data_IF_900906088436
#
_entry.id   IF_900906088436
#
_cell.length_a   1.000
_cell.length_b   1.000
_cell.length_c   1.000
_cell.angle_alpha   90.00
_cell.angle_beta   90.00
_cell.angle_gamma   90.00
#
_symmetry.space_group_name_H-M   'P 1'
#
loop_
_entity.id
_entity.type
_entity.pdbx_description
1 polymer ?
#
# COMPACT_ATOMS: atom_id res chain seq x y z
N UNK A 1 -23.54 -7.61 -16.67
CA UNK A 1 -23.07 -6.61 -15.80
C UNK A 1 -23.06 -8.12 -14.85
N UNK A 2 -21.93 -7.77 -13.76
CA UNK A 2 -22.06 -8.56 -12.33
C UNK A 2 -22.82 -7.65 -11.40
N UNK A 3 -23.49 -8.29 -10.80
CA UNK A 3 -24.58 -8.29 -9.64
C UNK A 3 -23.77 -7.53 -8.59
N UNK A 4 -23.48 -6.28 -8.18
CA UNK A 4 -22.69 -5.61 -6.88
C UNK A 4 -23.01 -6.58 -5.56
N UNK A 5 -22.35 -7.39 -4.93
CA UNK A 5 -22.06 -7.92 -3.71
C UNK A 5 -22.16 -6.64 -2.39
N UNK A 6 -23.34 -7.13 -1.76
CA UNK A 6 -23.36 -6.26 -0.49
C UNK A 6 -22.34 -7.18 0.55
N UNK A 7 -21.88 -6.06 1.62
CA UNK A 7 -21.04 -6.76 2.64
C UNK A 7 -20.75 -8.14 3.42
N UNK A 8 -21.96 -8.05 3.54
CA UNK A 8 -22.41 -9.72 4.13
C UNK A 8 -22.12 -10.56 3.18
N UNK A 9 -22.80 -10.55 2.00
CA UNK A 9 -22.46 -11.41 0.40
C UNK A 9 -20.53 -11.56 0.27
N UNK A 10 -20.02 -10.48 0.33
CA UNK A 10 -18.40 -10.70 0.56
C UNK A 10 -17.62 -10.89 1.16
N UNK A 11 -18.11 -11.04 3.09
CA UNK A 11 -17.91 -11.57 4.23
C UNK A 11 -17.87 -12.82 4.52
N UNK A 12 -19.04 -13.59 3.85
CA UNK A 12 -19.56 -15.09 3.51
C UNK A 12 -18.66 -15.58 2.28
N UNK A 13 -18.31 -15.06 1.05
CA UNK A 13 -17.79 -15.64 0.31
C UNK A 13 -16.47 -15.82 0.38
N UNK A 14 -15.79 -14.66 1.15
CA UNK A 14 -14.21 -14.57 1.60
C UNK A 14 -13.85 -15.56 2.76
N UNK A 15 -14.92 -16.07 3.63
CA UNK A 15 -15.15 -16.42 5.01
C UNK A 15 -14.39 -16.07 6.22
N UNK A 16 -15.08 -14.48 6.20
CA UNK A 16 -14.57 -13.62 6.88
C UNK A 16 -15.49 -13.73 8.50
N UNK A 17 -17.14 -13.91 7.85
CA UNK A 17 -17.97 -13.46 8.53
C UNK A 17 -17.80 -13.74 10.20
N UNK A 18 -16.93 -15.09 10.69
CA UNK A 18 -17.05 -15.71 11.71
C UNK A 18 -15.50 -15.35 12.22
N UNK A 19 -14.89 -14.42 11.50
CA UNK A 19 -13.26 -13.96 12.26
C UNK A 19 -13.59 -12.40 12.69
N UNK A 20 -14.83 -11.68 12.40
CA UNK A 20 -15.39 -10.27 12.87
C UNK A 20 -15.44 -10.07 14.00
N UNK A 21 -14.49 -9.67 14.59
CA UNK A 21 -14.48 -9.38 15.85
C UNK A 21 -15.15 -8.09 16.42
N UNK A 22 -14.87 -6.90 15.83
CA UNK A 22 -15.64 -5.64 15.81
C UNK A 22 -15.84 -4.87 14.90
N UNK A 23 -17.50 -4.20 14.96
CA UNK A 23 -17.85 -3.16 13.76
C UNK A 23 -17.73 -1.60 14.05
N UNK A 24 -16.84 -0.81 13.43
CA UNK A 24 -17.23 0.90 13.90
C UNK A 24 -15.94 1.21 15.25
N UNK A 25 -15.45 2.06 14.81
CA UNK A 25 -14.66 2.62 15.67
C UNK A 25 -14.98 3.01 17.16
N UNK A 26 -16.04 3.28 17.41
CA UNK A 26 -16.63 3.22 18.67
C UNK A 26 -16.85 1.99 19.35
N UNK A 27 -17.06 1.20 18.60
CA UNK A 27 -17.38 -0.19 19.36
C UNK A 27 -15.69 -1.34 18.93
N UNK A 28 -14.88 -0.81 18.81
CA UNK A 28 -13.43 -1.13 18.82
C UNK A 28 -12.84 -0.25 19.60
N UNK A 29 -13.69 0.62 19.87
CA UNK A 29 -12.81 1.94 21.53
C UNK A 29 -13.07 1.76 22.52
N UNK A 30 -14.18 0.56 22.66
CA UNK A 30 -15.26 0.22 23.90
C UNK A 30 -14.23 -1.28 24.17
N UNK A 31 -14.11 -2.10 23.14
CA UNK A 31 -13.61 -3.40 23.49
C UNK A 31 -12.04 -3.80 23.15
N UNK A 32 -11.63 -2.77 22.62
CA UNK A 32 -10.10 -2.82 21.84
C UNK A 32 -9.37 -1.70 21.72
N UNK A 33 -9.32 -0.87 23.06
CA UNK A 33 -9.51 0.49 23.29
C UNK A 33 -7.56 0.38 22.77
N UNK A 34 -6.57 -0.19 22.96
CA UNK A 34 -5.36 0.32 22.29
C UNK A 34 -5.46 0.14 20.73
N UNK A 35 -6.06 -0.82 20.15
CA UNK A 35 -5.82 -0.76 18.84
C UNK A 35 -6.76 0.25 18.38
N UNK A 36 -8.08 0.75 18.90
CA UNK A 36 -8.45 2.05 18.52
C UNK A 36 -7.73 3.61 18.78
N UNK A 37 -6.79 3.51 19.57
CA UNK A 37 -5.94 4.37 19.76
C UNK A 37 -4.42 4.19 18.65
N UNK A 38 -4.26 3.16 18.50
CA UNK A 38 -3.50 2.79 17.00
C UNK A 38 -3.50 3.43 15.67
N UNK A 39 -4.98 2.57 15.03
CA UNK A 39 -5.77 2.73 14.29
C UNK A 39 -6.19 4.60 13.90
N UNK A 40 -6.28 4.84 14.95
CA UNK A 40 -6.56 6.50 14.88
C UNK A 40 -5.15 7.27 14.75
N UNK A 41 -4.31 6.93 15.49
CA UNK A 41 -3.26 7.83 14.88
C UNK A 41 -2.31 7.32 13.57
N UNK A 42 -2.40 6.33 12.93
CA UNK A 42 -1.89 5.57 11.92
C UNK A 42 -2.47 6.60 10.87
N UNK A 43 -4.62 6.59 10.78
CA UNK A 43 -5.01 7.39 9.89
C UNK A 43 -4.69 8.93 10.02
N UNK A 44 -3.91 9.70 11.30
CA UNK A 44 -3.48 11.19 11.28
C UNK A 44 -2.49 11.05 10.46
N UNK A 45 -1.35 10.01 10.39
CA UNK A 45 0.06 9.89 9.96
C UNK A 45 -0.33 9.66 8.41
N UNK A 46 -1.29 8.80 7.83
CA UNK A 46 -1.70 8.93 6.35
C UNK A 46 -2.19 9.77 6.07
N UNK A 47 -2.76 10.36 6.54
CA UNK A 47 -3.61 11.51 6.30
C UNK A 47 -2.45 12.70 5.62
N UNK A 48 -1.36 13.18 6.88
CA UNK A 48 0.10 13.80 6.87
C UNK A 48 1.10 13.43 5.89
N UNK A 49 1.23 11.92 5.46
CA UNK A 49 1.78 11.46 4.30
C UNK A 49 1.36 11.42 3.12
N UNK A 50 0.02 12.07 2.57
CA UNK A 50 -0.45 11.79 2.20
C UNK A 50 -0.50 13.09 0.83
N UNK A 51 -0.71 14.31 2.14
CA UNK A 51 -1.03 15.69 2.25
C UNK A 51 0.72 16.12 1.65
N UNK A 52 1.79 15.69 2.41
CA UNK A 52 3.35 16.10 2.22
C UNK A 52 3.45 15.32 0.71
N UNK A 53 3.12 14.04 0.43
CA UNK A 53 2.98 13.49 -1.28
C UNK A 53 2.35 14.23 -2.28
N UNK A 54 1.54 14.60 -2.43
CA UNK A 54 0.26 15.58 -2.88
C UNK A 54 1.47 16.96 -2.70
N UNK A 55 1.75 17.67 -1.90
CA UNK A 55 2.57 19.04 -2.39
C UNK A 55 4.11 18.60 -3.09
N UNK A 56 4.57 17.28 -2.72
CA UNK A 56 5.80 17.15 -3.14
C UNK A 56 5.83 17.20 -4.89
N UNK A 57 4.19 16.39 -5.14
CA UNK A 57 3.90 15.88 -6.39
C UNK A 57 3.66 17.13 -7.42
N UNK A 58 2.82 17.64 -6.63
CA UNK A 58 2.57 19.22 -7.15
C UNK A 58 3.28 20.59 -7.28
N UNK A 59 4.49 20.17 -6.72
CA UNK A 59 5.99 21.35 -6.32
C UNK A 59 6.34 21.52 -8.30
N UNK A 60 6.25 23.30 -8.47
CA UNK A 60 6.90 23.54 -9.41
C UNK A 60 8.18 23.53 -9.70
N UNK A 61 9.17 22.94 -8.31
CA UNK A 61 10.37 22.98 -8.25
C UNK A 61 10.44 20.93 -7.71
N UNK A 62 9.80 20.01 -8.49
CA UNK A 62 10.04 18.48 -8.36
C UNK A 62 11.39 19.02 -8.72
N UNK A 63 12.14 18.33 -7.39
CA UNK A 63 13.40 18.07 -7.14
C UNK A 63 14.40 16.95 -7.73
N UNK A 64 15.44 16.78 -7.66
CA UNK A 64 16.22 15.36 -7.93
C UNK A 64 15.93 14.36 -7.33
N UNK A 65 15.68 14.42 -6.16
CA UNK A 65 15.38 13.55 -4.80
C UNK A 65 13.78 13.10 -5.27
N UNK A 66 13.16 13.71 -5.35
CA UNK A 66 11.61 13.47 -5.48
C UNK A 66 11.60 12.39 -6.87
N UNK A 67 12.38 13.03 -8.14
CA UNK A 67 12.36 12.40 -9.16
C UNK A 67 13.17 11.02 -9.21
N UNK A 68 13.83 10.74 -8.11
CA UNK A 68 14.58 9.54 -7.82
C UNK A 68 13.71 8.63 -6.95
N UNK A 69 12.98 8.87 -5.92
CA UNK A 69 12.40 7.88 -5.32
C UNK A 69 11.35 7.87 -6.41
N UNK A 70 10.69 8.25 -7.49
CA UNK A 70 9.37 7.97 -8.20
C UNK A 70 10.09 7.44 -9.64
N UNK A 71 11.34 7.35 -9.75
CA UNK A 71 12.19 6.69 -10.71
C UNK A 71 12.45 5.20 -10.14
N UNK A 72 12.71 4.89 -8.23
CA UNK A 72 12.92 3.94 -7.76
C UNK A 72 12.27 2.98 -7.68
N UNK A 73 10.35 3.59 -7.57
CA UNK A 73 9.46 2.93 -7.21
C UNK A 73 8.85 2.59 -8.89
N UNK A 74 9.09 3.58 -9.86
CA UNK A 74 7.74 3.29 -10.94
C UNK A 74 8.86 2.80 -12.31
N UNK A 75 9.64 3.31 -11.90
CA UNK A 75 10.99 3.48 -13.05
C UNK A 75 11.17 4.69 -13.31
N UNK A 76 11.29 4.77 -15.14
CA UNK A 76 11.15 5.93 -16.24
C UNK A 76 9.77 5.95 -16.60
N UNK A 77 9.55 7.17 -16.68
CA UNK A 77 7.80 7.61 -15.89
C UNK A 77 7.57 8.22 -17.37
N UNK A 78 6.44 7.94 -17.93
CA UNK A 78 6.48 8.46 -19.56
C UNK A 78 4.99 9.65 -18.45
N UNK A 79 5.03 10.93 -19.57
CA UNK A 79 4.82 12.22 -19.78
C UNK A 79 3.95 11.86 -18.64
N UNK A 80 2.74 11.14 -18.30
CA UNK A 80 0.75 11.28 -17.31
C UNK A 80 1.48 10.96 -16.53
N UNK A 81 2.32 9.98 -16.33
CA UNK A 81 2.36 9.39 -14.62
C UNK A 81 2.60 10.24 -13.19
N UNK A 82 2.58 11.79 -13.12
CA UNK A 82 2.78 12.62 -12.22
C UNK A 82 1.05 13.12 -12.56
N UNK A 83 0.16 12.97 -13.36
CA UNK A 83 -1.12 12.90 -13.45
C UNK A 83 -2.06 12.20 -12.91
N UNK A 84 -1.27 10.69 -13.35
CA UNK A 84 -1.75 9.26 -13.13
C UNK A 84 -1.91 9.02 -10.77
N UNK A 85 -0.35 9.95 -10.52
CA UNK A 85 -0.28 9.91 -9.38
C UNK A 85 -0.89 10.72 -8.43
N UNK A 86 -0.80 12.22 -8.80
CA UNK A 86 -1.61 12.99 -8.25
C UNK A 86 -3.25 12.49 -8.10
N UNK A 87 -3.76 12.24 -9.21
CA UNK A 87 -5.49 12.05 -9.31
C UNK A 87 -5.75 10.75 -8.22
N UNK A 88 -4.29 9.61 -8.14
CA UNK A 88 -4.95 8.64 -7.40
C UNK A 88 -4.78 8.85 -6.10
N UNK A 89 -3.47 9.66 -5.72
CA UNK A 89 -2.89 9.99 -4.30
C UNK A 89 -4.38 11.17 -3.60
N UNK A 90 -4.64 12.04 -4.33
CA UNK A 90 -6.05 12.75 -4.12
C UNK A 90 -7.14 12.15 -3.43
N UNK A 91 -7.32 11.10 -4.48
CA UNK A 91 -8.52 10.09 -4.02
C UNK A 91 -8.38 9.15 -2.80
N UNK A 92 -7.37 8.67 -2.37
CA UNK A 92 -6.39 8.18 -1.59
C UNK A 92 -6.65 8.83 -0.16
N UNK A 93 -6.15 10.20 -0.16
CA UNK A 93 -6.90 11.01 0.84
C UNK A 93 -7.98 11.46 1.64
N UNK A 94 -8.93 11.85 0.81
CA UNK A 94 -10.43 11.67 0.25
C UNK A 94 -10.65 10.44 1.14
N UNK A 95 -10.13 9.26 0.59
CA UNK A 95 -10.33 7.92 1.29
C UNK A 95 -10.36 7.86 2.88
N UNK A 96 -9.06 8.28 3.49
CA UNK A 96 -8.37 8.57 4.69
C UNK A 96 -9.29 9.44 5.29
N UNK A 97 -9.72 9.96 5.42
CA UNK A 97 -10.46 11.47 5.96
C UNK A 97 -11.72 10.58 5.69
N UNK A 98 -12.47 9.93 5.24
CA UNK A 98 -13.56 9.15 4.95
C UNK A 98 -13.58 8.35 6.07
N UNK A 99 -12.58 7.14 6.20
CA UNK A 99 -12.10 6.20 7.34
C UNK A 99 -11.95 7.23 9.11
N UNK A 100 -11.99 8.42 8.81
CA UNK A 100 -11.72 9.15 10.05
C UNK A 100 -13.25 9.74 10.65
N UNK A 101 -13.74 10.52 9.75
CA UNK A 101 -15.44 10.87 10.02
C UNK A 101 -16.40 9.66 9.54
N UNK A 102 -15.97 8.79 9.31
CA UNK A 102 -17.38 7.44 8.89
C UNK A 102 -16.87 5.71 9.64
N UNK A 103 -17.05 6.45 11.40
CA UNK A 103 -16.59 5.56 12.12
C UNK A 103 -17.07 3.71 12.05
N UNK A 104 -17.80 3.60 10.56
CA UNK A 104 -18.35 2.80 10.63
C UNK A 104 -17.62 1.70 9.93
N UNK A 105 -16.30 2.26 9.22
CA UNK A 105 -16.06 1.58 8.21
C UNK A 105 -15.35 0.96 8.24
N UNK A 106 -14.66 1.03 9.82
CA UNK A 106 -13.08 0.40 10.40
C UNK A 106 -13.81 -1.49 10.38
N UNK A 107 -13.25 -2.42 10.34
CA UNK A 107 -14.44 -3.78 10.73
C UNK A 107 -12.30 -4.80 11.47
N UNK A 108 -12.25 -4.46 12.63
CA UNK A 108 -11.59 -5.82 13.34
C UNK A 108 -11.90 -7.47 13.08
N UNK A 109 -11.15 -7.96 12.75
CA UNK A 109 -10.88 -9.75 12.34
C UNK A 109 -9.76 -9.86 13.35
N UNK A 110 -10.39 -11.65 13.43
CA UNK A 110 -9.09 -12.21 14.02
C UNK A 110 -8.54 -12.97 12.85
N UNK A 111 -7.31 -13.02 12.60
CA UNK A 111 -6.61 -13.66 11.83
C UNK A 111 -6.69 -15.27 11.88
N UNK A 112 -7.11 -16.33 11.18
CA UNK A 112 -7.43 -17.79 11.28
C UNK A 112 -6.87 -17.88 9.61
N UNK A 113 -6.66 -19.53 9.55
CA UNK A 113 -6.57 -20.22 7.80
C UNK A 113 -5.64 -19.42 6.82
N UNK A 114 -5.95 -19.22 6.31
CA UNK A 114 -5.24 -18.19 5.16
C UNK A 114 -5.71 -16.24 5.07
N UNK A 115 -6.09 -15.83 6.19
CA UNK A 115 -5.51 -14.73 6.95
C UNK A 115 -5.05 -14.59 7.88
N UNK A 116 -3.90 -15.72 8.51
CA UNK A 116 -3.48 -15.38 9.82
C UNK A 116 -2.14 -14.75 9.24
N UNK A 117 -1.86 -14.27 8.34
CA UNK A 117 -0.59 -13.63 7.99
C UNK A 117 -1.42 -12.16 6.94
N UNK A 118 -2.21 -11.91 7.08
CA UNK A 118 -2.67 -10.87 6.44
C UNK A 118 -3.25 -9.53 7.21
N UNK A 119 -2.28 -8.11 7.00
CA UNK A 119 -2.35 -7.32 8.16
C UNK A 119 -3.71 -6.74 7.94
N UNK A 120 -4.21 -6.16 6.65
CA UNK A 120 -5.53 -5.59 6.65
C UNK A 120 -6.06 -5.99 5.15
N UNK A 121 -7.67 -6.06 4.67
CA UNK A 121 -7.86 -6.23 3.68
C UNK A 121 -8.81 -5.14 3.38
N UNK A 122 -9.17 -5.18 1.83
CA UNK A 122 -10.75 -4.29 1.10
C UNK A 122 -10.75 -4.87 0.30
N UNK A 123 -12.43 -5.18 -0.34
CA UNK A 123 -12.75 -6.00 -1.07
C UNK A 123 -13.12 -4.97 -2.65
N UNK A 124 -11.97 -5.11 -3.70
CA UNK A 124 -11.71 -3.86 -4.54
C UNK A 124 -13.34 -3.70 -5.15
N UNK A 125 -14.32 -4.47 -5.35
CA UNK A 125 -15.55 -4.74 -5.42
C UNK A 125 -16.85 -3.58 -4.88
N UNK A 126 -16.10 -3.34 -3.46
CA UNK A 126 -16.65 -2.91 -2.15
C UNK A 126 -17.14 -1.57 -2.41
N UNK A 127 -18.22 -0.89 -2.64
CA UNK A 127 -18.81 0.26 -2.52
C UNK A 127 -19.21 1.14 -1.37
N UNK A 128 -19.00 0.06 -0.01
CA UNK A 128 -19.30 0.60 1.50
C UNK A 128 -17.99 0.91 2.20
N UNK A 129 -16.60 1.14 1.36
CA UNK A 129 -15.45 1.90 1.98
C UNK A 129 -15.11 1.00 3.20
N UNK A 130 -15.34 0.03 3.44
CA UNK A 130 -14.77 -1.00 4.67
C UNK A 130 -12.93 -1.12 4.08
N UNK A 131 -12.84 -1.09 5.51
CA UNK A 131 -11.08 -1.45 6.11
C UNK A 131 -11.10 -2.45 7.18
N UNK A 132 -10.59 -3.98 6.47
CA UNK A 132 -10.32 -4.82 7.40
C UNK A 132 -9.15 -5.31 7.93
N UNK A 133 -9.02 -4.96 9.61
CA UNK A 133 -7.52 -5.27 10.32
C UNK A 133 -7.67 -6.36 10.86
N UNK A 134 -6.36 -6.95 10.59
CA UNK A 134 -6.45 -8.39 11.64
C UNK A 134 -5.79 -7.59 13.30
N UNK A 135 -6.69 -7.77 14.35
CA UNK A 135 -6.71 -7.45 15.55
C UNK A 135 -4.92 -8.12 15.71
N UNK A 136 -4.36 -9.34 15.74
CA UNK A 136 -3.47 -10.03 16.40
C UNK A 136 -2.18 -9.55 15.69
N UNK A 137 -2.19 -8.87 14.17
CA UNK A 137 -1.27 -8.33 13.26
C UNK A 137 -0.85 -6.93 14.01
N UNK A 138 -2.09 -5.88 13.60
CA UNK A 138 -1.89 -4.75 13.36
C UNK A 138 -1.78 -4.18 15.28
N UNK A 139 -1.61 -4.86 16.50
CA UNK A 139 -1.19 -4.86 18.04
C UNK A 139 -0.04 -4.52 17.92
N UNK A 140 0.89 -5.50 16.96
CA UNK A 140 2.67 -5.07 16.89
C UNK A 140 3.13 -4.02 16.37
N UNK A 141 2.31 -3.53 15.50
CA UNK A 141 2.72 -2.83 14.44
C UNK A 141 3.06 -1.00 14.74
N UNK A 142 4.07 -0.31 14.47
CA UNK A 142 4.44 0.73 15.14
C UNK A 142 2.83 1.62 13.90
N UNK A 143 2.93 2.79 14.27
CA UNK A 143 2.16 3.82 13.79
C UNK A 143 2.48 3.94 12.17
N UNK A 144 3.54 4.14 11.60
CA UNK A 144 4.40 4.22 10.40
C UNK A 144 4.12 3.60 10.03
N UNK A 145 4.47 1.79 10.11
CA UNK A 145 4.24 0.85 9.69
C UNK A 145 2.37 0.38 9.39
N UNK A 146 1.53 1.07 10.17
CA UNK A 146 0.22 0.40 10.32
C UNK A 146 -0.39 1.89 9.19
N UNK A 147 -0.06 2.97 9.42
CA UNK A 147 -0.04 3.82 7.89
C UNK A 147 -0.28 3.67 6.50
N UNK A 148 1.29 3.39 6.54
CA UNK A 148 1.84 2.00 5.21
C UNK A 148 0.53 1.51 4.79
N UNK A 149 0.00 0.24 5.76
CA UNK A 149 -0.99 -0.62 5.45
C UNK A 149 -1.82 -0.12 5.31
N UNK A 150 -2.43 1.04 6.08
CA UNK A 150 -3.68 1.79 5.48
C UNK A 150 -3.77 2.48 3.86
N UNK A 151 -2.49 3.14 3.48
CA UNK A 151 -2.28 3.88 2.28
C UNK A 151 -2.47 2.72 1.29
N UNK A 152 -1.95 1.57 1.74
CA UNK A 152 -1.73 0.26 1.11
C UNK A 152 -3.30 -0.46 0.59
N UNK A 153 -3.98 -0.86 1.53
CA UNK A 153 -5.57 -1.10 1.17
C UNK A 153 -6.43 -0.12 0.36
N UNK A 154 -5.78 1.11 1.04
CA UNK A 154 -7.07 2.04 0.35
C UNK A 154 -6.80 2.23 -1.73
N UNK A 155 -5.17 1.70 -1.75
CA UNK A 155 -4.95 1.87 -2.82
C UNK A 155 -5.47 1.02 -3.96
N UNK A 156 -6.15 -0.14 -3.40
CA UNK A 156 -6.61 -1.68 -4.07
C UNK A 156 -8.06 -0.88 -4.38
N UNK A 157 -8.70 0.06 -3.98
CA UNK A 157 -9.86 0.45 -4.26
C UNK A 157 -9.94 0.93 -5.79
N UNK A 158 -11.23 0.72 -6.69
CA UNK A 158 -11.17 0.87 -7.54
C UNK A 158 -11.07 2.47 -8.65
N UNK A 159 -12.19 3.44 -7.57
CA UNK A 159 -11.70 4.63 -7.55
C UNK A 159 -10.43 5.33 -7.03
N UNK A 160 -9.49 4.67 -6.65
CA UNK A 160 -8.21 4.85 -6.12
C UNK A 160 -6.76 4.70 -7.40
N UNK A 161 -6.42 3.94 -7.14
CA UNK A 161 -5.77 3.31 -8.12
C UNK A 161 -5.78 2.12 -8.58
N UNK A 162 -7.10 1.08 -8.08
CA UNK A 162 -7.24 -0.40 -8.92
C UNK A 162 -6.26 -0.82 -8.50
N UNK A 163 -5.10 -0.72 -7.51
CA UNK A 163 -3.75 -1.76 -7.34
C UNK A 163 -3.99 -3.04 -7.06
N UNK A 164 -2.47 -3.68 -7.12
CA UNK A 164 -2.87 -5.21 -7.42
C UNK A 164 -1.65 -5.50 -6.31
N UNK A 165 -1.45 -7.07 -5.83
CA UNK A 165 -0.08 -7.14 -5.13
C UNK A 165 0.52 -8.14 -6.55
N UNK A 166 1.04 -7.41 -6.90
CA UNK A 166 2.62 -8.41 -7.75
C UNK A 166 3.75 -8.47 -6.91
N UNK A 167 4.45 -7.95 -6.25
CA UNK A 167 5.24 -8.18 -5.06
C UNK A 167 5.04 -7.57 -3.58
N UNK A 168 5.30 -7.47 -2.86
CA UNK A 168 5.30 -7.38 -1.55
C UNK A 168 6.59 -7.87 -0.51
N UNK A 169 7.27 -6.84 0.33
CA UNK A 169 7.75 -7.03 1.55
C UNK A 169 7.31 -8.34 2.59
N UNK A 170 7.28 -9.41 2.33
CA UNK A 170 6.49 -10.77 3.08
C UNK A 170 7.44 -9.64 5.28
N UNK A 171 6.34 -9.41 6.00
CA UNK A 171 6.80 -9.09 7.41
C UNK A 171 7.66 -9.80 7.87
N UNK A 172 7.99 -11.72 7.06
CA UNK A 172 8.83 -12.68 7.40
C UNK A 172 10.12 -12.59 6.48
N UNK A 173 10.36 -11.66 6.17
CA UNK A 173 11.56 -11.59 5.05
C UNK A 173 11.83 -12.92 4.12
N UNK A 174 10.85 -12.05 3.12
CA UNK A 174 11.72 -12.98 1.93
C UNK A 174 11.96 -11.89 1.15
N UNK A 175 13.24 -12.33 1.17
CA UNK A 175 14.22 -10.80 0.43
C UNK A 175 15.20 -11.11 1.45
N UNK A 176 15.46 -11.37 2.63
CA UNK A 176 16.91 -11.87 2.87
C UNK A 176 17.77 -10.40 3.70
N UNK A 177 17.30 -9.56 3.48
CA UNK A 177 17.66 -7.96 3.93
C UNK A 177 17.13 -7.76 5.38
N UNK A 178 17.67 -8.27 6.28
CA UNK A 178 17.78 -7.56 7.73
C UNK A 178 18.30 -5.96 8.00
N UNK A 179 17.88 -5.33 6.28
CA UNK A 179 18.61 -3.98 6.47
C UNK A 179 17.71 -3.32 7.19
N UNK A 180 18.76 -2.37 8.11
CA UNK A 180 17.76 -1.01 8.59
C UNK A 180 17.38 -0.09 8.03
N UNK A 181 16.04 0.07 8.25
CA UNK A 181 15.90 0.91 8.00
C UNK A 181 13.72 1.10 7.97
N UNK A 182 13.44 2.09 7.53
CA UNK A 182 11.24 2.12 7.54
C UNK A 182 10.94 0.94 6.82
N UNK A 183 9.65 0.56 6.59
CA UNK A 183 9.28 -0.49 5.61
C UNK A 183 9.06 0.39 4.39
N UNK A 184 8.90 1.92 4.50
CA UNK A 184 8.91 2.70 2.97
C UNK A 184 10.36 2.60 2.64
N UNK A 185 11.55 2.41 3.09
CA UNK A 185 12.96 2.31 2.89
C UNK A 185 13.13 1.30 1.62
N UNK A 186 12.91 0.21 3.09
CA UNK A 186 13.23 -1.49 2.49
C UNK A 186 12.23 -1.74 1.25
N UNK A 187 11.02 -1.52 1.48
CA UNK A 187 9.79 -1.69 -0.16
C UNK A 187 10.42 -0.59 -1.24
N UNK A 188 11.20 0.69 -1.31
CA UNK A 188 11.57 1.21 -2.49
C UNK A 188 13.30 0.00 -2.47
N UNK A 189 13.92 0.17 -2.08
CA UNK A 189 14.84 -0.86 -2.33
C UNK A 189 14.21 -2.26 -3.10
N UNK A 190 13.47 -2.79 -2.78
CA UNK A 190 12.62 -4.11 -3.56
C UNK A 190 12.19 -3.61 -4.47
N UNK A 191 11.51 -2.24 -4.55
CA UNK A 191 10.80 -2.08 -6.10
C UNK A 191 12.15 -1.65 -7.17
N UNK A 192 13.23 -0.95 -6.39
CA UNK A 192 14.46 -0.72 -7.63
C UNK A 192 15.20 -2.29 -7.88
N UNK A 193 14.79 -2.90 -6.89
CA UNK A 193 15.43 -4.11 -7.53
C UNK A 193 14.54 -5.02 -8.73
N UNK A 194 13.11 -4.85 -8.60
CA UNK A 194 12.21 -5.47 -9.25
C UNK A 194 12.38 -4.77 -10.62
N UNK A 195 12.50 -3.37 -10.99
CA UNK A 195 12.49 -2.63 -12.11
C UNK A 195 14.11 -2.90 -12.68
N UNK A 196 14.57 -3.21 -12.01
CA UNK A 196 16.21 -3.51 -12.62
C UNK A 196 16.01 -5.21 -13.33
N UNK A 197 17.27 -5.10 -14.43
CA UNK A 197 17.09 -6.32 -15.01
C UNK A 197 17.86 -7.68 -14.17
N UNK A 198 17.88 -7.65 -13.24
CA UNK A 198 18.43 -8.31 -12.32
C UNK A 198 17.34 -9.25 -11.18
N UNK A 199 16.32 -8.97 -11.10
CA UNK A 199 14.97 -9.75 -10.35
C UNK A 199 15.19 -11.25 -10.69
N UNK A 200 14.81 -12.02 -9.74
CA UNK A 200 15.43 -13.64 -9.35
C UNK A 200 13.64 -13.85 -8.97
N UNK A 201 13.46 -14.88 -8.99
CA UNK A 201 12.49 -16.10 -8.62
C UNK A 201 12.41 -15.67 -6.56
N UNK A 202 13.32 -15.60 -6.27
CA UNK A 202 13.22 -14.98 -4.92
C UNK A 202 12.65 -13.73 -4.57
N UNK A 203 12.76 -12.77 -5.27
CA UNK A 203 12.08 -11.46 -5.23
C UNK A 203 10.92 -11.55 -5.46
N UNK A 204 10.02 -12.48 -6.19
CA UNK A 204 8.54 -12.68 -6.26
C UNK A 204 8.42 -13.63 -4.82
N UNK A 205 7.54 -13.00 -4.13
CA UNK A 205 6.64 -14.01 -3.31
C UNK A 205 6.27 -15.28 -3.68
N UNK A 206 6.43 -16.36 -3.00
CA UNK A 206 6.00 -18.06 -3.89
C UNK A 206 4.25 -17.59 -4.27
N UNK A 207 4.05 -17.25 -3.16
CA UNK A 207 2.23 -16.91 -3.20
C UNK A 207 1.46 -16.20 -4.43
N UNK A 208 2.76 -15.40 -5.25
CA UNK A 208 1.89 -14.54 -5.94
C UNK A 208 2.90 -15.18 -7.78
N UNK A 209 3.43 -16.46 -7.40
CA UNK A 209 3.94 -16.84 -8.76
C UNK A 209 2.77 -17.08 -9.62
N UNK A 210 1.77 -17.88 -9.02
CA UNK A 210 0.88 -17.71 -10.05
C UNK A 210 -0.25 -16.61 -10.91
N UNK A 211 -0.03 -15.76 -9.52
CA UNK A 211 -0.56 -14.65 -9.75
C UNK A 211 0.34 -13.62 -10.97
N UNK A 212 1.26 -13.61 -10.88
CA UNK A 212 2.32 -13.04 -11.70
C UNK A 212 2.83 -13.87 -13.10
N UNK A 213 2.21 -14.33 -13.07
CA UNK A 213 2.70 -15.88 -14.59
C UNK A 213 1.53 -15.61 -15.11
N UNK A 214 0.40 -15.26 -14.63
CA UNK A 214 -0.80 -15.28 -15.02
C UNK A 214 -0.92 -13.68 -15.93
N UNK A 215 -0.60 -12.85 -15.21
CA UNK A 215 -0.25 -11.16 -15.23
C UNK A 215 0.14 -11.11 -16.74
N UNK A 216 1.56 -11.85 -16.34
CA UNK A 216 2.45 -11.69 -17.81
C UNK A 216 2.13 -12.66 -18.78
N UNK A 217 0.56 -13.73 -18.78
CA UNK A 217 0.67 -14.52 -19.72
C UNK A 217 1.73 -15.36 -20.36
N UNK A 218 2.26 -15.87 -19.00
CA UNK A 218 3.99 -17.02 -18.96
C UNK A 218 3.49 -18.38 -18.24
N UNK A 219 4.05 -19.60 -18.99
CA UNK A 219 3.63 -20.53 -18.51
C UNK A 219 3.91 -21.08 -17.45
N UNK A 220 4.94 -19.91 -16.91
CA UNK A 220 5.53 -20.36 -15.39
C UNK A 220 6.13 -19.44 -14.80
N UNK A 221 7.04 -19.10 -13.34
CA UNK A 221 7.34 -17.83 -13.07
C UNK A 221 8.81 -17.56 -13.80
N UNK A 222 9.36 -18.66 -14.21
CA UNK A 222 10.64 -18.15 -14.74
C UNK A 222 10.81 -17.31 -16.13
N UNK A 223 9.34 -18.14 -17.15
CA UNK A 223 9.35 -17.50 -17.80
C UNK A 223 8.48 -16.37 -18.27
N UNK A 224 8.03 -15.80 -17.14
CA UNK A 224 7.22 -14.67 -16.17
C UNK A 224 8.63 -13.83 -16.11
N UNK A 225 9.74 -13.84 -15.01
CA UNK A 225 10.52 -13.32 -14.69
C UNK A 225 11.50 -12.74 -16.18
N UNK A 226 11.35 -13.60 -17.22
CA UNK A 226 12.27 -13.89 -18.26
C UNK A 226 11.38 -12.25 -19.02
N UNK A 227 10.17 -12.35 -19.07
CA UNK A 227 9.29 -11.66 -19.86
C UNK A 227 9.46 -10.36 -19.25
N UNK A 228 9.02 -10.30 -18.19
CA UNK A 228 9.27 -9.05 -17.48
C UNK A 228 10.46 -8.05 -17.14
N UNK A 229 11.87 -9.07 -17.58
CA UNK A 229 13.02 -8.42 -17.31
C UNK A 229 12.95 -7.70 -18.92
N UNK A 230 12.83 -8.30 -20.13
CA UNK A 230 12.81 -8.10 -21.31
C UNK A 230 11.80 -6.64 -21.75
N UNK A 231 10.58 -6.58 -21.17
CA UNK A 231 9.52 -5.89 -21.28
C UNK A 231 9.60 -4.17 -20.50
N UNK A 232 10.66 -3.32 -20.72
CA UNK A 232 10.15 -2.17 -19.30
C UNK A 232 9.51 -1.97 -19.67
N UNK A 233 8.23 -1.30 -20.24
CA UNK A 233 6.90 -0.93 -20.18
C UNK A 233 6.21 -1.67 -19.63
N UNK A 234 6.01 -2.61 -19.55
CA UNK A 234 6.05 -3.99 -18.95
C UNK A 234 5.70 -3.61 -17.13
N UNK A 235 7.11 -3.54 -16.69
CA UNK A 235 7.66 -3.17 -15.91
C UNK A 235 7.01 -2.10 -15.35
N UNK A 236 7.22 -1.17 -15.72
CA UNK A 236 6.89 0.58 -15.29
C UNK A 236 5.39 0.13 -15.18
N UNK A 237 4.43 -0.70 -15.76
CA UNK A 237 3.08 -0.42 -15.91
C UNK A 237 2.49 -1.87 -14.53
N UNK A 238 2.99 -2.61 -14.39
CA UNK A 238 2.92 -3.30 -13.07
C UNK A 238 3.43 -2.63 -12.05
N UNK A 239 4.90 -2.03 -11.74
CA UNK A 239 5.19 -0.76 -11.12
C UNK A 239 3.99 0.12 -10.34
N UNK A 240 3.75 1.02 -11.50
CA UNK A 240 2.33 2.07 -11.40
C UNK A 240 0.86 1.63 -10.42
N UNK A 241 0.97 0.22 -10.43
CA UNK A 241 -0.28 -0.44 -10.08
C UNK A 241 0.29 -1.62 -8.59
N UNK A 242 1.49 -1.11 -7.95
CA UNK A 242 1.68 -2.24 -7.54
C UNK A 242 1.56 -1.48 -5.89
N UNK A 243 0.34 -1.98 -5.16
CA UNK A 243 -0.15 -1.35 -3.84
C UNK A 243 1.02 -0.82 -2.80
N UNK A 244 2.48 -2.11 -2.57
CA UNK A 244 3.13 -1.71 -1.78
C UNK A 244 3.72 -0.45 -2.38
N UNK A 245 4.37 0.02 -3.65
CA UNK A 245 4.67 0.24 -4.78
C UNK A 245 4.05 2.02 -4.33
N UNK A 246 3.20 2.32 -4.52
CA UNK A 246 2.14 3.56 -4.27
C UNK A 246 2.52 4.10 -2.47
N UNK A 247 1.86 3.16 -1.70
CA UNK A 247 2.30 3.28 -0.42
C UNK A 247 4.01 3.87 0.27
N UNK A 248 4.70 2.75 -0.58
CA UNK A 248 6.41 3.34 -0.17
C UNK A 248 6.39 4.59 -0.81
N UNK A 249 6.17 5.11 -1.91
CA UNK A 249 6.53 6.31 -2.79
C UNK A 249 5.39 7.32 -2.23
N UNK A 250 4.48 7.42 -1.50
CA UNK A 250 4.08 8.18 -0.48
C UNK A 250 4.67 8.36 0.66
N UNK A 251 5.31 7.30 1.58
CA UNK A 251 5.71 7.56 2.36
C UNK A 251 7.12 8.15 3.00
N UNK A 252 8.28 7.46 1.45
CA UNK A 252 9.78 8.39 0.86
C UNK A 252 9.73 10.03 0.36
N UNK A 253 8.53 10.24 -0.42
CA UNK A 253 8.12 11.66 -0.61
C UNK A 253 7.42 12.07 0.57
N UNK A 254 6.92 12.13 1.19
CA UNK A 254 6.71 12.71 2.72
C UNK A 254 8.08 12.85 3.76
N UNK A 255 8.36 11.58 3.96
CA UNK A 255 9.60 11.72 4.13
C UNK A 255 11.13 12.63 4.01
N UNK A 256 10.94 12.95 2.48
CA UNK A 256 12.04 13.62 1.84
C UNK A 256 11.38 15.35 2.25
N UNK A 257 9.91 15.12 1.99
CA UNK A 257 9.64 16.63 2.45
C UNK A 257 9.77 17.39 3.82
N UNK A 258 9.71 16.39 4.77
CA UNK A 258 9.63 16.93 6.18
C UNK A 258 11.03 17.07 6.62
N UNK A 259 12.37 16.47 5.97
CA UNK A 259 13.61 16.59 5.92
C UNK A 259 13.88 18.02 5.28
N UNK A 260 13.47 18.22 4.00
CA UNK A 260 13.65 19.78 3.88
C UNK A 260 12.92 20.83 4.62
N UNK A 261 11.47 20.53 5.23
CA UNK A 261 11.46 21.79 6.25
C UNK A 261 11.74 21.97 7.31
N UNK A 262 12.77 20.81 8.14
CA UNK A 262 13.51 20.75 8.87
C UNK A 262 14.88 22.01 8.76
N UNK A 263 15.10 21.35 7.60
CA UNK A 263 16.67 21.99 6.87
C UNK A 263 16.61 23.29 7.04
N UNK A 264 15.07 23.76 6.54
CA UNK A 264 14.90 25.23 5.88
C UNK A 264 14.87 25.90 7.56
N UNK A 265 14.36 25.81 8.28
CA UNK A 265 14.15 25.64 9.51
C UNK A 265 15.29 26.24 10.36
N UNK A 266 16.54 25.53 10.17
CA UNK A 266 17.27 25.58 11.09
C UNK A 266 18.23 26.90 10.39
N UNK A 267 17.97 27.03 9.27
CA UNK A 267 19.37 28.07 8.35
C UNK A 267 18.19 29.09 8.49
N UNK A 268 16.77 29.55 9.00
CA UNK A 268 16.37 30.78 9.27
C UNK A 268 16.93 31.17 10.54
N UNK A 269 17.32 30.59 11.83
CA UNK A 269 18.10 30.55 13.40
C UNK A 269 19.19 31.41 13.25
#
# INVERSE_FOLDING_TARGET
>A
MRRKKNRTELENEFGLKNLIQSRGMEAIKMNYRDIAKALHASFLEAEIILENTLASLESTNFDSEDSGIIGNHFGIIDFDAPGYLIGGYRKALSNVRLLMSESDSVVLFKGAGRYLRTEALVFPTDTTNFVYFNSEIIRGLDVKDLAFTVIHEITHRREVFASKDFWYLSVNGVGGDNSSGSRYSRTEKLSSRMLNEKIEKSDVSTRLHEKFSRVLRSEDIHAAIKKFRENPSTRNKMALRNADNLASAAGRLSEARELRKRQHQIFRR
#
